data_IF_428965284065
#
_entry.id   IF_428965284065
#
_cell.length_a   1.000
_cell.length_b   1.000
_cell.length_c   1.000
_cell.angle_alpha   90.00
_cell.angle_beta   90.00
_cell.angle_gamma   90.00
#
_symmetry.space_group_name_H-M   'P 1'
#
loop_
_entity.id
_entity.type
_entity.pdbx_description
1 polymer ?
#
# COMPACT_ATOMS: atom_id res chain seq x y z
N UNK A 1 62.55 -11.48 31.83
CA UNK A 1 61.62 -11.04 32.31
C UNK A 1 61.41 -9.57 32.45
N UNK A 2 60.86 -8.87 32.25
CA UNK A 2 59.07 -9.16 31.34
C UNK A 2 58.60 -8.59 30.20
N UNK A 3 57.91 -9.11 29.78
CA UNK A 3 57.33 -8.83 28.42
C UNK A 3 56.25 -7.76 29.07
N UNK A 4 56.19 -6.56 27.99
CA UNK A 4 55.19 -5.05 28.69
C UNK A 4 54.19 -4.81 27.75
N UNK A 5 53.08 -6.13 26.79
CA UNK A 5 52.69 -5.84 26.10
C UNK A 5 51.65 -4.72 26.16
N UNK A 6 52.17 -3.29 26.12
CA UNK A 6 51.52 -2.04 25.72
C UNK A 6 50.55 -1.77 24.89
N UNK A 7 49.26 -2.39 25.18
CA UNK A 7 47.82 -1.90 24.27
C UNK A 7 47.70 -0.63 23.32
N UNK A 8 48.39 -1.16 22.15
CA UNK A 8 47.37 -0.83 21.03
C UNK A 8 45.99 -0.02 21.34
N UNK A 9 45.52 1.26 21.15
CA UNK A 9 43.81 1.53 22.07
C UNK A 9 43.26 0.85 20.81
N UNK A 10 42.43 0.06 20.78
CA UNK A 10 41.74 -0.50 19.83
C UNK A 10 40.73 0.36 18.86
N UNK A 11 41.29 0.84 18.25
CA UNK A 11 40.08 1.21 17.43
C UNK A 11 38.53 0.97 16.93
N UNK A 12 37.85 1.49 17.37
CA UNK A 12 35.79 1.25 17.21
C UNK A 12 36.21 0.56 16.08
N UNK A 13 36.12 -0.68 15.96
CA UNK A 13 35.83 -1.76 14.76
C UNK A 13 34.73 -0.78 14.29
N UNK A 14 34.84 -0.13 12.73
CA UNK A 14 33.71 0.18 11.73
C UNK A 14 32.80 -1.07 11.87
N UNK A 15 31.49 -1.17 12.33
CA UNK A 15 30.87 -1.86 12.22
C UNK A 15 30.39 -2.73 10.52
N UNK A 16 30.37 -4.11 10.34
CA UNK A 16 30.39 -5.09 9.24
C UNK A 16 29.54 -4.65 8.09
N UNK A 17 30.16 -4.33 6.79
CA UNK A 17 29.01 -3.89 5.62
C UNK A 17 28.49 -4.72 4.92
N UNK A 18 27.10 -4.87 5.23
CA UNK A 18 25.92 -4.52 4.09
C UNK A 18 24.99 -4.00 4.54
N UNK A 19 24.82 -3.20 5.63
CA UNK A 19 23.89 -2.16 6.26
C UNK A 19 23.80 -0.56 5.87
N UNK A 20 25.38 -0.29 4.73
CA UNK A 20 25.75 1.31 4.65
C UNK A 20 25.85 1.18 3.01
N UNK A 21 25.59 0.11 2.20
CA UNK A 21 25.55 0.10 0.80
C UNK A 21 24.31 0.75 0.33
N UNK A 22 23.03 0.45 1.36
CA UNK A 22 21.93 0.43 0.53
C UNK A 22 21.03 1.80 1.44
N UNK A 23 22.13 2.88 1.96
CA UNK A 23 21.68 3.91 2.66
C UNK A 23 22.03 5.46 1.59
N UNK A 24 20.97 5.80 1.40
CA UNK A 24 21.60 7.16 0.70
C UNK A 24 21.77 8.43 1.77
N UNK A 25 22.55 8.76 1.09
CA UNK A 25 23.47 10.17 1.67
C UNK A 25 22.14 11.14 2.28
N UNK A 26 22.40 12.24 3.69
CA UNK A 26 21.06 12.02 3.76
C UNK A 26 21.08 13.56 3.02
N UNK A 27 21.65 14.11 2.32
CA UNK A 27 21.42 15.32 1.46
C UNK A 27 20.20 14.52 0.55
N UNK A 28 20.73 13.43 0.02
CA UNK A 28 19.99 12.57 -1.06
C UNK A 28 18.72 11.95 -0.80
N UNK A 29 18.93 11.37 0.54
CA UNK A 29 17.36 11.19 1.02
C UNK A 29 16.71 12.45 1.38
N UNK A 30 16.87 13.53 1.82
CA UNK A 30 16.16 14.85 2.06
C UNK A 30 15.48 15.47 0.51
N UNK A 31 16.62 15.17 -0.27
CA UNK A 31 15.55 15.46 -2.13
C UNK A 31 14.55 13.67 -2.48
N UNK A 32 14.91 12.85 -1.78
CA UNK A 32 14.09 11.75 -2.09
C UNK A 32 12.89 11.91 -1.31
N UNK A 33 12.90 12.52 0.16
CA UNK A 33 11.71 12.96 0.74
C UNK A 33 10.43 13.77 0.50
N UNK A 34 11.48 14.78 0.20
CA UNK A 34 11.11 16.19 -0.73
C UNK A 34 10.37 15.67 -2.07
N UNK A 35 10.55 14.85 -3.21
CA UNK A 35 9.80 14.77 -3.95
C UNK A 35 8.39 13.59 -3.86
N UNK A 36 8.87 12.43 -2.63
CA UNK A 36 8.01 11.61 -2.37
C UNK A 36 6.51 12.34 -1.78
N UNK A 37 7.16 12.99 -1.04
CA UNK A 37 5.58 14.09 0.30
C UNK A 37 5.23 14.87 -1.12
N UNK A 38 5.50 15.21 -2.32
CA UNK A 38 4.96 16.64 -2.98
C UNK A 38 3.42 15.48 -3.52
N UNK A 39 3.84 14.21 -3.63
CA UNK A 39 2.48 13.38 -3.72
C UNK A 39 1.55 13.95 -4.68
N UNK A 40 1.67 13.84 -5.64
CA UNK A 40 1.42 14.56 -7.24
C UNK A 40 0.17 13.89 -7.63
N UNK A 41 -0.16 12.78 -6.92
CA UNK A 41 -1.45 11.94 -6.95
C UNK A 41 -2.17 11.89 -5.84
N UNK A 42 -2.23 12.94 -5.11
CA UNK A 42 -3.50 13.29 -3.80
C UNK A 42 -4.64 13.77 -4.77
N UNK A 43 -5.27 13.04 -5.17
CA UNK A 43 -6.67 13.67 -6.29
C UNK A 43 -7.68 13.45 -5.17
N UNK A 44 -8.47 14.37 -5.05
CA UNK A 44 -9.72 14.39 -3.97
C UNK A 44 -10.76 13.66 -4.31
N UNK A 45 -10.50 12.64 -4.04
CA UNK A 45 -11.09 11.09 -4.16
C UNK A 45 -12.19 11.37 -3.25
N UNK A 46 -13.45 11.63 -3.80
CA UNK A 46 -14.99 11.36 -3.61
C UNK A 46 -14.49 9.83 -2.59
N UNK A 47 -14.98 9.75 -1.33
CA UNK A 47 -14.90 9.03 -0.21
C UNK A 47 -15.19 7.32 -1.23
N UNK A 48 -14.96 6.50 -1.42
CA UNK A 48 -15.47 4.99 -2.08
C UNK A 48 -16.82 4.37 -1.47
N UNK A 49 -18.29 4.19 -1.90
CA UNK A 49 -19.20 4.01 -0.71
C UNK A 49 -19.31 1.88 -1.62
N UNK A 50 -18.71 1.53 -1.31
CA UNK A 50 -18.70 0.07 -1.82
C UNK A 50 -20.13 -0.80 -1.68
N UNK A 51 -21.17 -0.62 -0.56
CA UNK A 51 -21.74 -0.76 -0.23
C UNK A 51 -23.33 -0.34 -0.94
N UNK A 52 -22.61 0.80 -1.27
CA UNK A 52 -24.17 1.15 -2.11
C UNK A 52 -24.20 0.74 -3.13
N UNK A 53 -22.75 0.65 -4.06
CA UNK A 53 -22.90 0.03 -5.27
C UNK A 53 -23.45 -1.08 -5.39
N UNK A 54 -22.94 -1.78 -4.21
CA UNK A 54 -23.69 -4.02 -4.16
C UNK A 54 -25.55 -3.74 -3.83
N UNK A 55 -25.69 -2.43 -3.28
CA UNK A 55 -27.01 -2.31 -3.18
C UNK A 55 -28.15 -2.22 -4.52
N UNK A 56 -27.22 -1.12 -5.39
CA UNK A 56 -28.02 -0.81 -6.18
C UNK A 56 -27.55 -2.24 -7.28
N UNK A 57 -26.89 -2.72 -7.74
CA UNK A 57 -26.49 -3.72 -8.22
C UNK A 57 -27.50 -5.14 -7.86
N UNK A 58 -27.73 -5.13 -6.74
CA UNK A 58 -29.02 -6.26 -5.95
C UNK A 58 -30.20 -6.11 -6.18
N UNK A 59 -30.72 -4.53 -6.31
CA UNK A 59 -31.93 -4.49 -7.12
C UNK A 59 -31.61 -4.28 -8.22
N UNK A 60 -31.31 -4.14 -9.07
CA UNK A 60 -31.48 -4.42 -10.62
C UNK A 60 -31.34 -5.68 -10.93
N UNK A 61 -30.55 -6.59 -10.29
CA UNK A 61 -30.96 -8.15 -10.50
C UNK A 61 -31.98 -8.66 -10.10
N UNK A 62 -32.57 -8.20 -8.75
CA UNK A 62 -33.72 -9.06 -7.99
C UNK A 62 -35.02 -8.40 -8.99
N UNK A 63 -34.89 -6.89 -9.28
CA UNK A 63 -35.77 -6.40 -10.10
C UNK A 63 -35.99 -7.23 -11.39
N UNK A 64 -34.65 -7.40 -12.74
CA UNK A 64 -35.11 -8.20 -13.57
C UNK A 64 -35.42 -9.87 -13.30
N UNK A 65 -34.87 -10.30 -12.01
CA UNK A 65 -35.85 -11.71 -11.89
C UNK A 65 -37.15 -11.89 -11.66
N UNK A 66 -37.47 -11.05 -10.77
CA UNK A 66 -38.88 -10.39 -10.52
C UNK A 66 -39.64 -10.44 -11.82
N UNK A 67 -39.04 -9.33 -12.65
CA UNK A 67 -39.66 -8.77 -13.90
C UNK A 67 -39.64 -10.05 -15.04
N UNK A 68 -38.94 -10.95 -14.88
CA UNK A 68 -38.72 -11.81 -15.57
C UNK A 68 -39.91 -12.83 -15.36
N UNK A 69 -40.06 -13.51 -13.95
CA UNK A 69 -41.03 -14.66 -13.55
C UNK A 69 -42.23 -13.94 -13.66
N UNK A 70 -42.73 -12.70 -13.67
CA UNK A 70 -43.94 -11.83 -14.09
C UNK A 70 -44.03 -12.34 -15.17
N UNK A 71 -43.26 -12.25 -16.85
CA UNK A 71 -43.58 -11.92 -18.02
C UNK A 71 -43.80 -13.21 -18.20
N UNK A 72 -43.49 -14.43 -17.71
CA UNK A 72 -43.37 -16.16 -17.54
C UNK A 72 -44.72 -16.05 -16.88
N UNK A 73 -45.20 -15.73 -16.13
CA UNK A 73 -46.49 -16.00 -15.59
C UNK A 73 -47.42 -15.62 -16.33
N UNK A 74 -47.28 -14.17 -17.22
CA UNK A 74 -48.85 -13.40 -18.24
C UNK A 74 -48.54 -14.61 -19.20
N UNK A 75 -47.40 -14.74 -19.42
CA UNK A 75 -47.13 -16.13 -20.81
C UNK A 75 -48.01 -17.01 -21.19
N UNK A 76 -48.31 -17.48 -19.24
CA UNK A 76 -49.05 -18.78 -19.40
C UNK A 76 -48.21 -19.78 -19.41
N UNK A 77 -46.67 -19.48 -18.76
CA UNK A 77 -45.74 -20.25 -18.89
C UNK A 77 -45.36 -20.78 -17.34
N UNK A 78 -45.48 -22.06 -17.58
CA UNK A 78 -45.81 -22.77 -16.10
C UNK A 78 -44.37 -24.27 -15.79
#
# INVERSE_FOLDING_TARGET
MTEQKDQTPAQPQPPSEPEQQNRLYPEDQAKVDAFVSRGINSVERKPFRPLRLLVILMVIVVGLSLFSQLLARWAGIY
#
